data_IF_454268341685
#
_entry.id   IF_454268341685
#
_cell.length_a   1.000
_cell.length_b   1.000
_cell.length_c   1.000
_cell.angle_alpha   90.00
_cell.angle_beta   90.00
_cell.angle_gamma   90.00
#
_symmetry.space_group_name_H-M   'P 1'
#
loop_
_entity.id
_entity.type
_entity.pdbx_description
1 polymer ?
#
# COMPACT_ATOMS: atom_id res chain seq x y z
N UNK A 1 1.19 25.58 2.29
CA UNK A 1 -0.13 25.36 2.33
C UNK A 1 -0.07 24.17 3.37
N UNK A 2 -1.06 23.54 4.26
CA UNK A 2 -1.27 22.62 5.09
C UNK A 2 -1.03 21.27 3.82
N UNK A 3 0.03 20.61 4.26
CA UNK A 3 -0.02 18.97 3.61
C UNK A 3 -1.28 18.36 4.23
N UNK A 4 -1.73 17.53 3.38
CA UNK A 4 -2.69 16.41 3.76
C UNK A 4 -1.76 15.05 4.46
N UNK A 5 -2.27 15.08 5.97
CA UNK A 5 -1.52 14.02 6.72
C UNK A 5 -2.22 12.80 6.80
N UNK A 6 -1.57 11.64 6.18
CA UNK A 6 -1.86 10.48 5.76
C UNK A 6 -1.56 9.35 6.35
N UNK A 7 -2.51 8.31 6.75
CA UNK A 7 -2.07 6.67 7.52
C UNK A 7 -1.99 6.26 5.80
N UNK A 8 -1.65 5.09 6.11
CA UNK A 8 -1.61 3.86 4.86
C UNK A 8 -1.31 2.50 5.70
N UNK A 9 -2.68 1.70 5.58
CA UNK A 9 -3.13 0.83 5.96
C UNK A 9 -2.72 -0.46 4.91
N UNK A 10 -1.75 -1.49 5.12
CA UNK A 10 -1.63 -2.30 4.57
C UNK A 10 -0.15 -3.44 5.39
N UNK A 11 -0.04 -4.74 4.44
CA UNK A 11 0.56 -6.12 4.66
C UNK A 11 1.89 -6.04 3.62
N UNK A 12 2.62 -5.16 4.13
CA UNK A 12 3.70 -5.14 3.43
C UNK A 12 4.21 -5.37 1.95
N UNK A 13 2.85 -4.79 0.64
CA UNK A 13 3.00 -4.65 -0.49
C UNK A 13 2.26 -3.64 -1.06
N UNK A 14 1.44 -3.65 -1.10
CA UNK A 14 0.95 -2.64 -2.00
C UNK A 14 0.84 -0.87 -1.11
N UNK A 15 0.43 -1.08 0.07
CA UNK A 15 1.18 0.41 1.23
C UNK A 15 2.60 0.74 0.80
N UNK A 16 3.60 0.00 0.63
CA UNK A 16 4.59 0.73 -0.03
C UNK A 16 4.81 1.00 -1.07
N UNK A 17 4.17 0.31 -2.09
CA UNK A 17 4.06 0.53 -3.59
C UNK A 17 3.30 1.90 -3.63
N UNK A 18 2.38 2.02 -3.63
CA UNK A 18 1.48 2.94 -3.12
C UNK A 18 2.65 4.33 -2.96
N UNK A 19 3.03 4.34 -1.43
CA UNK A 19 3.72 5.16 -0.86
C UNK A 19 5.05 5.35 -1.52
N UNK A 20 5.68 4.45 -2.50
CA UNK A 20 6.88 5.05 -3.30
C UNK A 20 6.24 5.40 -4.83
N UNK A 21 5.33 5.06 -4.99
CA UNK A 21 5.00 5.74 -6.41
C UNK A 21 3.77 6.97 -6.80
N UNK A 22 3.67 7.22 -4.98
CA UNK A 22 2.15 8.77 -5.34
C UNK A 22 3.17 9.76 -4.27
N UNK A 23 3.41 9.37 -2.97
CA UNK A 23 3.84 10.02 -1.66
C UNK A 23 4.85 10.28 -1.38
N UNK A 24 5.90 9.50 -1.49
CA UNK A 24 7.27 9.82 -1.32
C UNK A 24 7.87 11.00 -1.60
N UNK A 25 7.72 11.26 -2.26
CA UNK A 25 8.60 13.10 -2.64
C UNK A 25 7.35 13.90 -3.33
N UNK A 26 5.95 13.78 -3.16
CA UNK A 26 4.89 14.72 -2.84
C UNK A 26 4.60 15.47 -2.26
N UNK A 27 5.41 16.90 -2.01
CA UNK A 27 5.18 17.68 -1.17
C UNK A 27 3.92 18.12 -0.56
N UNK A 28 2.53 17.79 -1.65
CA UNK A 28 1.25 18.13 -1.16
C UNK A 28 0.99 17.03 0.15
N UNK A 29 1.43 15.89 0.39
CA UNK A 29 1.47 14.92 1.12
C UNK A 29 1.93 15.17 2.42
N UNK A 30 1.82 14.10 3.52
CA UNK A 30 2.73 14.06 4.93
C UNK A 30 2.24 12.36 5.03
N UNK A 31 3.04 11.41 4.77
CA UNK A 31 2.59 10.22 5.54
C UNK A 31 2.95 9.50 6.75
N UNK A 32 2.21 10.04 8.09
CA UNK A 32 2.89 10.16 9.02
C UNK A 32 2.56 8.94 9.60
N UNK A 33 2.10 7.73 9.11
CA UNK A 33 2.27 6.38 9.49
C UNK A 33 2.12 5.02 8.23
N UNK A 34 2.43 4.03 8.90
CA UNK A 34 1.64 3.04 8.19
C UNK A 34 1.02 2.01 8.88
N UNK A 35 0.24 1.27 9.39
CA UNK A 35 -0.43 0.22 10.07
C UNK A 35 -0.63 -0.62 9.59
N UNK A 36 -0.42 -1.88 10.01
CA UNK A 36 -0.44 -3.34 9.59
C UNK A 36 -1.12 -4.17 10.66
N UNK A 37 -1.94 -5.38 9.74
CA UNK A 37 -2.05 -6.28 10.72
C UNK A 37 -1.30 -7.31 11.20
N UNK A 38 -1.25 -8.17 12.57
CA UNK A 38 -0.09 -8.56 12.90
C UNK A 38 0.47 -9.24 11.99
N UNK A 39 1.84 -9.07 11.47
CA UNK A 39 3.30 -9.91 10.97
C UNK A 39 3.79 -9.97 12.12
N UNK A 40 4.40 -11.42 12.20
CA UNK A 40 5.32 -12.24 13.08
C UNK A 40 6.82 -10.78 13.14
N UNK A 41 6.58 -10.05 14.12
CA UNK A 41 8.02 -9.19 14.32
C UNK A 41 8.11 -7.42 13.76
N UNK A 42 6.62 -7.01 13.41
CA UNK A 42 6.47 -6.27 12.69
C UNK A 42 6.26 -4.94 13.59
N UNK A 43 5.97 -5.13 15.13
CA UNK A 43 5.97 -4.45 16.00
C UNK A 43 6.59 -3.60 16.05
N UNK A 44 7.07 -1.99 15.86
CA UNK A 44 8.99 -1.08 16.26
C UNK A 44 9.25 -1.01 15.41
N UNK A 45 8.62 -1.25 13.80
CA UNK A 45 9.67 -1.53 12.76
C UNK A 45 9.01 0.25 12.37
N UNK A 46 10.02 0.07 11.57
CA UNK A 46 10.01 1.40 10.74
C UNK A 46 9.86 1.17 9.19
N UNK A 47 9.26 2.28 8.28
CA UNK A 47 9.91 2.16 6.87
C UNK A 47 10.87 2.97 6.64
N UNK A 48 12.32 2.30 5.85
CA UNK A 48 13.44 2.91 6.39
C UNK A 48 13.83 4.29 5.60
N UNK A 49 14.24 5.15 6.55
CA UNK A 49 14.69 6.69 5.69
C UNK A 49 15.48 6.20 4.12
N UNK A 50 16.38 5.34 4.23
CA UNK A 50 16.71 5.34 2.66
C UNK A 50 16.22 4.39 1.50
N UNK A 51 14.51 4.46 1.88
CA UNK A 51 14.01 4.38 1.02
C UNK A 51 12.56 5.39 0.69
N UNK A 52 12.65 5.85 1.98
CA UNK A 52 11.54 7.16 2.37
C UNK A 52 11.75 8.40 1.09
N UNK A 53 12.73 8.26 0.72
CA UNK A 53 12.81 9.61 -0.40
C UNK A 53 13.54 11.35 1.01
N UNK A 54 13.20 11.85 0.28
CA UNK A 54 13.87 13.48 0.81
C UNK A 54 12.80 13.88 1.61
N UNK A 55 11.76 13.52 1.81
CA UNK A 55 10.79 14.14 2.78
C UNK A 55 10.47 13.23 4.12
N UNK A 56 11.27 12.39 4.11
CA UNK A 56 11.20 11.51 5.80
C UNK A 56 12.40 11.13 6.01
N UNK A 57 13.63 11.36 6.10
CA UNK A 57 15.10 11.43 6.80
C UNK A 57 14.85 10.45 7.82
N UNK A 58 13.96 10.45 8.75
CA UNK A 58 13.70 9.37 9.75
C UNK A 58 13.10 7.96 10.06
N UNK A 59 12.76 7.88 8.26
CA UNK A 59 12.26 6.62 8.22
C UNK A 59 10.18 7.28 8.25
N UNK A 60 9.23 6.15 8.56
CA UNK A 60 8.26 6.18 8.45
C UNK A 60 7.40 5.19 9.72
N UNK A 61 6.86 5.46 10.72
CA UNK A 61 6.99 4.55 12.00
C UNK A 61 5.69 3.39 11.13
N UNK A 62 5.63 1.75 11.67
CA UNK A 62 4.83 1.40 11.37
C UNK A 62 4.10 0.63 12.79
N UNK A 63 2.93 0.88 12.88
CA UNK A 63 1.72 0.76 13.70
C UNK A 63 1.33 -0.41 14.38
N UNK A 64 0.09 -1.55 15.01
CA UNK A 64 -0.02 -2.36 14.84
C UNK A 64 -1.97 -1.62 14.71
N UNK A 65 -2.44 -1.94 13.24
CA UNK A 65 -4.01 -1.57 12.97
C UNK A 65 -4.69 -1.81 14.05
N UNK A 66 -5.02 -1.91 15.28
CA UNK A 66 -5.97 -2.05 16.32
C UNK A 66 -5.34 -0.44 16.52
N UNK A 67 -4.46 -0.18 16.67
CA UNK A 67 -4.05 1.62 17.11
C UNK A 67 -5.33 2.14 16.05
N UNK A 68 -5.11 1.87 15.01
CA UNK A 68 -5.54 3.36 14.10
C UNK A 68 -6.59 4.13 14.24
N UNK A 69 -7.59 4.29 15.51
CA UNK A 69 -8.76 5.05 15.49
C UNK A 69 -8.22 5.86 16.56
N UNK A 70 -7.19 6.05 17.31
CA UNK A 70 -6.39 6.28 18.19
C UNK A 70 -5.27 7.04 17.60
N UNK A 71 -4.72 6.74 16.59
CA UNK A 71 -3.37 7.38 15.70
C UNK A 71 -4.02 8.23 14.62
N UNK A 72 -5.16 8.27 14.36
CA UNK A 72 -6.34 9.24 14.02
C UNK A 72 -6.30 10.18 14.40
N UNK A 73 -6.93 10.20 15.87
CA UNK A 73 -6.70 11.50 16.80
C UNK A 73 -5.28 11.89 17.01
N UNK A 74 -4.47 11.07 17.50
CA UNK A 74 -3.38 11.72 17.63
C UNK A 74 -2.12 12.16 16.90
N UNK A 75 -2.46 12.05 15.65
CA UNK A 75 -1.38 12.57 14.56
C UNK A 75 -2.23 13.67 14.08
N UNK A 76 -3.26 14.12 14.08
CA UNK A 76 -4.26 15.01 13.17
C UNK A 76 -4.51 14.56 11.62
N UNK A 77 -4.81 12.80 11.70
CA UNK A 77 -4.60 12.36 10.08
C UNK A 77 -6.36 12.71 9.42
N UNK A 78 -5.74 12.99 7.65
CA UNK A 78 -6.86 14.12 7.27
C UNK A 78 -7.24 13.20 6.33
N UNK A 79 -6.24 11.84 6.20
CA UNK A 79 -6.85 10.91 5.01
C UNK A 79 -5.93 9.33 5.72
N UNK A 80 -7.09 8.16 5.56
CA UNK A 80 -6.82 6.75 5.50
C UNK A 80 -6.73 6.31 4.47
N UNK A 81 -5.19 5.62 3.76
CA UNK A 81 -4.98 4.87 2.75
C UNK A 81 -5.10 3.84 3.02
N UNK A 82 -6.33 2.90 1.90
CA UNK A 82 -6.59 1.15 2.39
C UNK A 82 -5.67 0.61 1.47
N UNK A 83 -4.78 -0.22 1.78
CA UNK A 83 -3.94 -0.93 0.83
C UNK A 83 -3.74 -2.20 0.90
N UNK A 84 -4.44 -3.08 1.94
CA UNK A 84 -5.01 -4.37 1.75
C UNK A 84 -5.66 -4.99 0.65
N UNK A 85 -5.22 -6.35 0.12
CA UNK A 85 -5.57 -7.34 -1.14
C UNK A 85 -5.93 -8.50 -0.56
N UNK A 86 -6.92 -8.94 -1.26
CA UNK A 86 -7.42 -10.31 -1.03
C UNK A 86 -7.93 -10.62 0.20
N UNK A 87 -8.76 -9.21 0.94
CA UNK A 87 -9.93 -9.34 2.05
C UNK A 87 -11.27 -9.08 1.86
N UNK A 88 -11.78 -9.80 2.39
CA UNK A 88 -13.63 -9.49 2.07
C UNK A 88 -14.02 -8.01 2.31
N UNK A 89 -14.91 -7.53 1.85
CA UNK A 89 -15.77 -6.69 1.45
C UNK A 89 -16.16 -6.26 2.67
N UNK A 90 -17.14 -6.85 3.69
CA UNK A 90 -17.16 -6.69 5.07
C UNK A 90 -15.88 -5.79 5.94
N UNK A 91 -14.78 -6.71 5.67
CA UNK A 91 -13.29 -6.16 6.30
C UNK A 91 -12.76 -4.75 5.96
N UNK A 92 -13.10 -4.48 4.66
CA UNK A 92 -12.64 -3.28 3.77
C UNK A 92 -14.34 -2.12 4.70
N UNK A 93 -15.13 -2.14 4.65
CA UNK A 93 -16.38 -1.02 5.07
C UNK A 93 -16.38 -1.21 6.42
N UNK A 94 -15.71 -2.24 7.05
CA UNK A 94 -15.88 -1.77 8.32
C UNK A 94 -14.62 -0.72 8.88
N UNK A 95 -13.40 -1.11 8.59
CA UNK A 95 -12.36 -0.37 8.44
C UNK A 95 -12.53 1.27 7.62
N UNK A 96 -13.81 1.01 6.62
CA UNK A 96 -13.82 2.48 5.96
C UNK A 96 -14.78 3.37 7.49
N UNK A 97 -15.68 2.28 8.08
CA UNK A 97 -16.68 3.18 9.41
C UNK A 97 -15.77 3.84 10.24
N UNK A 98 -14.96 2.81 10.75
CA UNK A 98 -13.79 2.90 11.53
C UNK A 98 -13.03 4.18 11.60
N UNK A 99 -12.51 4.50 10.19
CA UNK A 99 -11.97 5.52 10.00
C UNK A 99 -12.53 6.65 10.10
N UNK A 100 -13.88 6.59 9.25
CA UNK A 100 -14.39 7.95 9.44
C UNK A 100 -15.23 8.16 10.95
N UNK A 101 -15.67 7.27 11.34
CA UNK A 101 -16.02 8.06 13.18
C UNK A 101 -14.46 8.33 13.62
N UNK A 102 -13.83 8.00 13.76
CA UNK A 102 -12.29 8.88 14.22
C UNK A 102 -12.05 9.85 13.41
N UNK A 103 -12.40 10.71 12.46
CA UNK A 103 -12.48 11.61 11.71
C UNK A 103 -11.82 12.03 10.21
N UNK A 104 -11.68 10.74 9.69
CA UNK A 104 -10.59 10.85 8.44
C UNK A 104 -11.49 10.40 7.53
N UNK A 105 -10.78 10.80 6.15
CA UNK A 105 -11.19 10.03 4.24
C UNK A 105 -10.81 9.13 5.01
N UNK A 106 -11.38 7.94 4.27
CA UNK A 106 -11.18 6.82 3.94
C UNK A 106 -11.23 6.72 2.32
N UNK A 107 -9.81 6.36 1.78
CA UNK A 107 -9.63 6.25 0.44
C UNK A 107 -9.10 4.90 -0.06
N UNK A 108 -9.57 4.41 -1.42
CA UNK A 108 -8.90 3.52 -1.76
C UNK A 108 -8.33 4.14 -3.14
N UNK A 109 -7.19 3.48 -3.43
CA UNK A 109 -6.13 4.13 -4.78
C UNK A 109 -6.50 3.55 -5.84
N UNK A 110 -6.82 4.08 -7.09
CA UNK A 110 -7.30 3.04 -8.46
C UNK A 110 -5.91 3.50 -8.85
N UNK A 111 -5.45 2.83 -9.77
CA UNK A 111 -4.78 2.11 -10.76
C UNK A 111 -4.02 2.79 -11.33
N UNK A 112 -5.08 4.49 -11.75
CA UNK A 112 -4.19 5.96 -12.56
C UNK A 112 -3.52 6.18 -11.59
N UNK A 113 -3.27 6.47 -10.40
CA UNK A 113 -2.69 6.85 -9.56
C UNK A 113 -1.37 5.89 -9.25
N UNK A 114 -1.45 4.79 -9.47
CA UNK A 114 -0.36 3.69 -8.96
C UNK A 114 0.21 2.75 -9.65
N UNK A 115 -0.18 2.69 -10.89
CA UNK A 115 0.04 1.72 -11.72
C UNK A 115 1.12 2.67 -12.61
N UNK A 116 2.91 1.81 -12.63
CA UNK A 116 3.94 1.93 -13.40
C UNK A 116 3.24 2.14 -14.71
N UNK A 117 4.06 3.37 -15.58
CA UNK A 117 3.94 3.25 -17.24
C UNK A 117 5.02 2.42 -17.53
N UNK A 118 4.84 0.98 -18.37
CA UNK A 118 5.72 0.34 -19.12
C UNK A 118 6.15 0.87 -20.09
N UNK A 119 7.65 0.72 -20.31
CA UNK A 119 8.14 1.37 -21.57
C UNK A 119 8.58 0.47 -22.49
N UNK A 120 7.92 -1.36 -21.78
CA UNK A 120 7.94 -2.55 -22.81
C UNK A 120 6.58 -3.48 -23.11
N UNK A 121 6.13 -4.18 -23.55
CA UNK A 121 5.22 -4.73 -23.77
C UNK A 121 5.01 -6.05 -22.72
N UNK A 122 3.66 -5.65 -21.89
CA UNK A 122 3.43 -6.47 -20.67
C UNK A 122 2.70 -7.82 -20.74
N UNK A 123 2.79 -8.98 -20.75
CA UNK A 123 2.03 -10.18 -20.69
C UNK A 123 2.24 -10.68 -19.08
N UNK A 124 0.58 -10.28 -18.79
CA UNK A 124 -0.08 -10.71 -17.46
C UNK A 124 -0.76 -11.89 -17.63
N UNK A 125 0.19 -12.82 -16.87
CA UNK A 125 -0.56 -14.60 -16.61
C UNK A 125 -1.65 -14.28 -15.11
N UNK A 126 -2.81 -14.05 -15.53
CA UNK A 126 -3.78 -14.44 -14.39
C UNK A 126 -3.98 -15.56 -14.26
N UNK A 127 -4.85 -15.91 -12.84
CA UNK A 127 -5.61 -17.18 -12.60
C UNK A 127 -6.41 -16.69 -11.73
N UNK A 128 -7.81 -17.82 -11.45
CA UNK A 128 -8.63 -17.42 -10.73
C UNK A 128 -8.96 -18.32 -9.25
N UNK A 129 -8.00 -18.83 -9.08
CA UNK A 129 -7.07 -19.49 -7.43
C UNK A 129 -5.92 -19.76 -7.54
N UNK A 130 -5.85 -19.61 -6.30
CA UNK A 130 -4.08 -19.88 -6.42
C UNK A 130 -3.53 -22.01 -6.61
N UNK A 131 -2.28 -21.99 -7.15
CA UNK A 131 -2.37 -23.60 -7.52
C UNK A 131 -2.67 -23.64 -8.69
N UNK A 132 -3.45 -22.83 -9.96
CA UNK A 132 -3.66 -23.54 -11.00
C UNK A 132 -2.85 -23.03 -12.12
N UNK A 133 -1.28 -22.87 -11.55
CA UNK A 133 -0.51 -22.99 -12.82
C UNK A 133 0.75 -21.77 -13.03
N UNK A 134 0.03 -20.65 -12.54
CA UNK A 134 0.86 -19.05 -13.21
C UNK A 134 2.14 -19.40 -13.70
N UNK A 135 2.84 -19.84 -12.36
CA UNK A 135 4.52 -19.90 -12.90
C UNK A 135 4.58 -20.96 -13.93
N UNK A 136 4.21 -22.15 -14.01
CA UNK A 136 4.60 -23.10 -15.49
C UNK A 136 4.07 -22.81 -16.26
N UNK A 137 2.70 -21.69 -16.71
CA UNK A 137 2.04 -20.99 -17.65
C UNK A 137 3.21 -19.83 -18.23
N UNK A 138 3.52 -19.21 -17.20
CA UNK A 138 4.80 -18.04 -17.36
C UNK A 138 5.79 -18.67 -17.65
N UNK A 139 6.54 -19.55 -17.63
CA UNK A 139 7.96 -20.18 -17.93
C UNK A 139 8.01 -20.92 -18.80
N UNK A 140 6.43 -21.13 -19.51
CA UNK A 140 6.01 -21.68 -20.75
C UNK A 140 5.94 -20.87 -22.36
N UNK A 141 5.40 -19.45 -21.49
CA UNK A 141 5.26 -18.02 -22.16
C UNK A 141 6.43 -17.33 -22.49
N UNK A 142 7.56 -17.47 -21.22
CA UNK A 142 8.90 -16.72 -21.53
C UNK A 142 9.49 -17.89 -22.75
N UNK A 143 9.65 -19.01 -22.87
CA UNK A 143 10.41 -20.35 -23.48
C UNK A 143 10.40 -19.49 -25.20
N UNK A 144 8.44 -19.81 -25.18
CA UNK A 144 8.04 -19.24 -26.41
C UNK A 144 8.56 -18.16 -27.24
N UNK A 145 8.68 -17.21 -26.00
CA UNK A 145 8.94 -15.68 -26.50
C UNK A 145 10.67 -16.25 -26.96
N UNK A 146 11.28 -16.35 -26.09
CA UNK A 146 13.09 -16.26 -26.19
C UNK A 146 13.20 -17.14 -27.42
N UNK A 147 12.51 -18.61 -27.98
CA UNK A 147 12.57 -19.13 -29.12
C UNK A 147 11.65 -18.25 -30.41
N UNK A 148 10.68 -16.97 -29.84
CA UNK A 148 10.73 -16.30 -31.07
C UNK A 148 11.96 -15.20 -31.86
N UNK A 149 12.97 -15.04 -30.87
CA UNK A 149 13.66 -13.56 -30.67
C UNK A 149 13.43 -12.89 -30.35
#
# INVERSE_FOLDING_TARGET
>A
MKKTRVIIMGAAGRDFHNFNTFYRDNEAYEVVAFTATQIPNIEGRKYPAELAGKLYPEGIHIYPEEELPELIKKLDVDEVVFAYSDVPYDYVMSRSAIVNAAGADFKVMGPKRTMLKSTKPVVAVCAVRTGCGKSQTTRRVVQLLREAG
#
